data_IF_250174996179
#
_entry.id   IF_250174996179
#
_cell.length_a   1.000
_cell.length_b   1.000
_cell.length_c   1.000
_cell.angle_alpha   90.00
_cell.angle_beta   90.00
_cell.angle_gamma   90.00
#
_symmetry.space_group_name_H-M   'P 1'
#
loop_
_entity.id
_entity.type
_entity.pdbx_description
1 polymer ?
#
# COMPACT_ATOMS: atom_id res chain seq x y z
N UNK A 1 -31.20 14.63 -11.58
CA UNK A 1 -30.23 15.10 -10.77
C UNK A 1 -29.08 13.95 -11.15
N UNK A 2 -27.94 14.06 -12.14
CA UNK A 2 -27.23 13.43 -12.20
C UNK A 2 -26.28 12.88 -10.67
N UNK A 3 -26.69 12.12 -10.22
CA UNK A 3 -25.38 11.84 -8.98
C UNK A 3 -24.39 11.70 -9.88
N UNK A 4 -23.33 12.51 -9.21
CA UNK A 4 -22.25 12.61 -9.24
C UNK A 4 -21.58 11.59 -8.41
N UNK A 5 -20.83 10.69 -9.70
CA UNK A 5 -20.43 9.13 -8.79
C UNK A 5 -19.03 9.64 -9.03
N UNK A 6 -18.46 9.19 -7.63
CA UNK A 6 -17.04 9.85 -7.13
C UNK A 6 -16.25 8.95 -8.32
N UNK A 7 -15.27 9.71 -8.81
CA UNK A 7 -14.05 8.90 -9.63
C UNK A 7 -13.93 7.59 -8.91
N UNK A 8 -13.58 6.45 -9.40
CA UNK A 8 -13.16 5.57 -8.71
C UNK A 8 -11.53 5.52 -8.14
N UNK A 9 -10.98 5.15 -7.11
CA UNK A 9 -9.93 5.78 -6.65
C UNK A 9 -8.88 5.54 -7.76
N UNK A 10 -8.10 6.25 -8.09
CA UNK A 10 -6.64 5.61 -9.07
C UNK A 10 -6.02 5.26 -8.25
N UNK A 11 -5.44 4.05 -8.67
CA UNK A 11 -4.76 3.01 -7.91
C UNK A 11 -3.16 4.01 -8.25
N UNK A 12 -2.57 4.22 -7.21
CA UNK A 12 -1.31 4.82 -7.23
C UNK A 12 -0.39 4.02 -7.70
N UNK A 13 -0.20 2.70 -7.56
CA UNK A 13 0.61 1.86 -8.04
C UNK A 13 0.06 0.91 -9.08
N UNK A 14 0.94 0.33 -10.33
CA UNK A 14 0.53 -0.33 -10.92
C UNK A 14 1.53 -0.92 -11.12
N UNK A 15 0.86 -2.76 -10.86
CA UNK A 15 2.23 -3.57 -10.51
C UNK A 15 1.84 -4.31 -11.60
N UNK A 16 3.30 -5.28 -11.87
CA UNK A 16 3.81 -5.86 -12.92
C UNK A 16 2.90 -6.99 -12.83
N UNK A 17 2.27 -7.27 -13.92
CA UNK A 17 1.51 -8.75 -14.12
C UNK A 17 2.21 -9.85 -14.20
N UNK A 18 3.17 -10.25 -14.80
CA UNK A 18 4.64 -11.19 -14.35
C UNK A 18 4.93 -11.79 -13.00
N UNK A 19 4.22 -10.44 -11.69
CA UNK A 19 4.93 -10.93 -10.49
C UNK A 19 4.18 -12.15 -10.09
N UNK A 20 4.91 -13.17 -9.60
CA UNK A 20 4.48 -14.13 -8.89
C UNK A 20 3.95 -13.90 -7.70
N UNK A 21 2.82 -14.90 -7.45
CA UNK A 21 1.81 -14.73 -6.31
C UNK A 21 2.93 -14.83 -4.83
N UNK A 22 3.85 -15.97 -4.62
CA UNK A 22 4.72 -16.00 -3.45
C UNK A 22 5.65 -14.57 -3.98
N UNK A 23 6.48 -14.22 -4.76
CA UNK A 23 7.04 -13.00 -5.02
C UNK A 23 6.32 -11.35 -4.22
N UNK A 24 5.29 -11.39 -4.95
CA UNK A 24 4.00 -10.54 -4.47
C UNK A 24 3.86 -10.59 -2.88
N UNK A 25 3.58 -11.73 -1.94
CA UNK A 25 3.43 -11.77 -0.97
C UNK A 25 4.56 -11.65 0.23
N UNK A 26 6.04 -11.81 -0.50
CA UNK A 26 7.35 -11.74 0.18
C UNK A 26 7.36 -10.20 -0.09
N UNK A 27 7.14 -9.19 -0.69
CA UNK A 27 7.12 -7.81 -0.74
C UNK A 27 6.19 -7.19 0.31
N UNK A 28 4.91 -7.78 0.14
CA UNK A 28 4.20 -7.54 1.39
C UNK A 28 4.69 -8.01 2.75
N UNK A 29 5.45 -8.62 3.09
CA UNK A 29 5.64 -8.83 4.46
C UNK A 29 7.00 -8.13 4.67
N UNK A 30 7.50 -7.04 3.77
CA UNK A 30 8.74 -6.94 3.87
C UNK A 30 8.09 -5.03 3.83
N UNK A 31 6.95 -4.82 3.41
CA UNK A 31 5.99 -3.86 3.43
C UNK A 31 5.08 -3.65 4.80
N UNK A 32 5.07 -4.58 5.13
CA UNK A 32 3.76 -4.55 6.73
C UNK A 32 5.31 -3.99 7.58
N UNK A 33 6.36 -4.66 7.56
CA UNK A 33 7.63 -4.49 8.65
C UNK A 33 8.41 -3.17 7.96
N UNK A 34 8.26 -2.54 7.36
CA UNK A 34 8.40 -1.09 7.09
C UNK A 34 7.42 0.03 7.06
N UNK A 35 6.07 -0.69 7.15
CA UNK A 35 5.30 0.26 7.83
C UNK A 35 4.71 0.31 9.13
N UNK A 36 5.28 -0.84 9.70
CA UNK A 36 5.33 -0.78 11.31
C UNK A 36 6.38 0.01 11.98
N UNK A 37 7.31 0.05 11.16
CA UNK A 37 8.44 0.91 11.59
C UNK A 37 8.19 2.29 11.42
N UNK A 38 7.39 2.85 10.33
CA UNK A 38 7.16 3.83 9.94
C UNK A 38 5.88 4.61 10.87
N UNK A 39 4.98 3.81 11.24
CA UNK A 39 4.09 4.34 12.38
C UNK A 39 4.53 3.99 13.40
N UNK A 40 5.25 3.59 13.99
CA UNK A 40 6.48 3.76 15.22
C UNK A 40 7.20 5.18 15.33
N UNK A 41 7.63 5.22 14.52
CA UNK A 41 8.63 6.36 14.12
C UNK A 41 7.51 7.68 13.97
N UNK A 42 6.17 7.54 13.59
CA UNK A 42 5.02 9.15 13.33
C UNK A 42 4.52 9.03 15.05
N UNK A 43 4.02 7.74 15.68
CA UNK A 43 3.61 7.88 16.83
C UNK A 43 4.63 8.48 17.90
N UNK A 44 5.97 7.73 17.81
CA UNK A 44 6.73 7.85 19.21
C UNK A 44 8.22 8.82 18.55
N UNK A 45 8.44 9.06 17.55
CA UNK A 45 9.62 10.23 16.96
C UNK A 45 8.98 11.59 17.97
N UNK A 46 10.37 12.07 18.13
CA UNK A 46 10.66 13.41 18.27
C UNK A 46 9.89 14.21 17.05
N UNK A 47 8.87 15.65 17.33
CA UNK A 47 8.24 16.21 16.20
C UNK A 47 9.02 17.23 16.00
N UNK A 48 10.37 16.71 15.02
CA UNK A 48 10.82 17.76 14.31
C UNK A 48 10.42 18.05 13.02
N UNK A 49 9.01 18.09 12.84
CA UNK A 49 7.97 18.63 11.91
C UNK A 49 8.35 17.75 10.29
N UNK A 50 8.38 16.30 10.54
CA UNK A 50 8.54 15.32 9.70
C UNK A 50 7.10 14.49 10.09
N UNK A 51 6.69 14.84 10.91
CA UNK A 51 5.38 13.97 10.95
C UNK A 51 3.92 13.92 9.88
N UNK A 52 4.05 15.47 9.50
CA UNK A 52 2.94 14.64 8.20
C UNK A 52 3.53 14.44 6.80
N UNK A 53 4.87 14.08 6.53
CA UNK A 53 5.42 13.09 5.75
C UNK A 53 5.35 11.80 5.89
N UNK A 54 5.65 11.33 7.21
CA UNK A 54 5.58 10.03 7.93
C UNK A 54 3.92 9.64 7.67
N UNK A 55 3.23 10.07 7.62
CA UNK A 55 1.35 10.12 7.70
C UNK A 55 1.72 9.86 5.95
N UNK A 56 1.69 10.47 4.84
CA UNK A 56 1.89 10.45 3.72
C UNK A 56 2.59 8.90 3.22
N UNK A 57 3.42 8.44 3.95
CA UNK A 57 4.32 7.73 3.66
C UNK A 57 3.80 6.26 4.03
N UNK A 58 3.27 6.82 5.15
CA UNK A 58 2.00 5.26 6.15
C UNK A 58 0.92 5.25 4.80
N UNK A 59 0.07 6.02 4.44
CA UNK A 59 -1.05 5.75 3.26
C UNK A 59 -0.29 4.96 2.36
N UNK A 60 1.03 5.90 1.42
CA UNK A 60 1.54 5.23 0.08
C UNK A 60 1.96 3.72 0.38
N UNK A 61 2.43 3.30 1.20
CA UNK A 61 2.60 2.04 2.03
C UNK A 61 1.72 1.64 1.99
N UNK A 62 0.76 1.71 2.66
CA UNK A 62 -0.84 0.80 2.41
C UNK A 62 -1.59 0.85 1.40
N UNK A 63 -1.20 1.42 0.45
CA UNK A 63 -2.06 1.42 -0.66
C UNK A 63 -1.21 0.13 -1.89
N UNK A 64 0.39 0.59 -1.45
CA UNK A 64 1.14 -0.27 -2.11
C UNK A 64 0.58 -1.69 -1.83
N UNK A 65 0.65 -1.95 -0.46
CA UNK A 65 0.29 -3.19 -0.14
C UNK A 65 -1.04 -4.03 -0.19
N UNK A 66 -2.40 -3.36 0.05
CA UNK A 66 -3.57 -3.25 -0.96
C UNK A 66 -3.43 -4.00 -2.32
N UNK A 67 -2.25 -3.10 -3.35
CA UNK A 67 -2.52 -3.66 -4.66
C UNK A 67 -1.70 -4.87 -4.46
N UNK A 68 -0.54 -5.00 -3.95
CA UNK A 68 0.26 -6.30 -4.27
C UNK A 68 -0.87 -7.53 -3.80
N UNK A 69 -1.48 -7.37 -2.43
CA UNK A 69 -2.17 -8.70 -2.39
C UNK A 69 -3.85 -9.10 -3.04
N UNK A 70 -4.04 -7.39 -3.69
CA UNK A 70 -5.08 -7.82 -4.68
C UNK A 70 -4.14 -8.50 -5.92
N UNK A 71 -3.15 -7.77 -6.14
CA UNK A 71 -2.64 -9.06 -7.04
C UNK A 71 -2.62 -10.62 -7.11
N UNK A 72 -1.99 -10.84 -5.97
CA UNK A 72 -1.73 -12.15 -5.44
C UNK A 72 -3.18 -12.83 -5.10
N UNK A 73 -4.31 -11.95 -5.04
CA UNK A 73 -5.37 -12.85 -5.14
C UNK A 73 -6.03 -13.27 -6.59
N UNK A 74 -5.96 -12.11 -7.40
CA UNK A 74 -6.54 -12.27 -8.67
C UNK A 74 -5.81 -13.37 -9.21
N UNK A 75 -4.29 -13.58 -9.34
CA UNK A 75 -4.05 -14.27 -9.80
C UNK A 75 -4.35 -15.40 -9.36
N UNK A 76 -4.34 -16.08 -8.08
CA UNK A 76 -4.27 -17.16 -7.67
C UNK A 76 -5.95 -17.55 -7.94
N UNK A 77 -7.01 -16.77 -8.37
CA UNK A 77 -7.97 -17.12 -9.19
C UNK A 77 -8.39 -17.35 -10.36
N UNK A 78 -6.84 -16.82 -11.23
CA UNK A 78 -6.68 -17.43 -12.73
C UNK A 78 -6.14 -18.92 -12.59
N UNK A 79 -5.61 -19.27 -11.73
CA UNK A 79 -4.88 -20.43 -11.78
C UNK A 79 -5.39 -21.57 -11.41
#
# INVERSE_FOLDING_TARGET
MKKLVPDPPVPYFLINAELSVEDALAQVDKLLDCLNGTIKANLFGEPIGIHKYLLEVIEVLNQLILALVAHARDKEAVS
#
